data_IF_062185738356
#
_entry.id   IF_062185738356
#
_cell.length_a   1.000
_cell.length_b   1.000
_cell.length_c   1.000
_cell.angle_alpha   90.00
_cell.angle_beta   90.00
_cell.angle_gamma   90.00
#
_symmetry.space_group_name_H-M   'P 1'
#
loop_
_entity.id
_entity.type
_entity.pdbx_description
1 polymer ?
#
# COMPACT_ATOMS: atom_id res chain seq x y z
N UNK A 1 -0.19 32.98 29.51
CA UNK A 1 -0.65 33.32 28.07
C UNK A 1 0.34 32.69 26.59
N UNK A 2 1.41 32.85 26.61
CA UNK A 2 2.65 32.39 25.83
C UNK A 2 2.93 30.95 25.93
N UNK A 3 2.74 30.49 27.08
CA UNK A 3 2.70 28.69 27.70
C UNK A 3 1.75 28.39 26.82
N UNK A 4 0.40 28.98 27.02
CA UNK A 4 -0.52 27.99 26.53
C UNK A 4 -0.97 28.22 24.72
N UNK A 5 -0.38 29.39 24.39
CA UNK A 5 -0.57 29.75 22.99
C UNK A 5 0.71 28.47 22.48
N UNK A 6 1.88 28.69 23.06
CA UNK A 6 3.08 27.59 22.81
C UNK A 6 2.07 25.39 22.54
N UNK A 7 1.98 25.36 23.94
CA UNK A 7 0.77 24.23 23.68
C UNK A 7 -0.10 23.97 22.86
N UNK A 8 -1.01 24.88 22.51
CA UNK A 8 -1.97 25.13 21.16
C UNK A 8 -1.66 24.83 20.43
N UNK A 9 -0.50 25.30 19.61
CA UNK A 9 0.60 25.31 18.67
C UNK A 9 1.38 23.60 18.51
N UNK A 10 1.64 23.43 19.36
CA UNK A 10 2.27 21.84 19.49
C UNK A 10 1.64 20.94 19.49
N UNK A 11 0.35 20.66 19.78
CA UNK A 11 -0.89 19.98 19.40
C UNK A 11 -1.69 20.08 18.77
N UNK A 12 -2.06 21.31 17.90
CA UNK A 12 -2.35 21.32 16.60
C UNK A 12 -1.34 20.79 15.64
N UNK A 13 0.10 20.94 16.08
CA UNK A 13 0.69 20.40 14.77
C UNK A 13 1.19 18.86 14.85
N UNK A 14 0.61 17.93 15.97
CA UNK A 14 0.77 16.77 16.23
C UNK A 14 -0.33 16.38 15.46
N UNK A 15 -1.38 17.07 15.83
CA UNK A 15 -2.78 16.00 15.46
C UNK A 15 -2.92 16.59 13.80
N UNK A 16 -2.38 17.73 13.24
CA UNK A 16 -1.96 17.67 11.79
C UNK A 16 -1.59 17.25 11.37
N UNK A 17 -0.20 16.47 11.70
CA UNK A 17 1.04 15.78 11.27
C UNK A 17 0.04 14.14 11.05
N UNK A 18 -0.48 14.11 12.24
CA UNK A 18 -1.24 12.56 11.93
C UNK A 18 -2.12 12.49 11.00
N UNK A 19 -3.09 13.85 10.83
CA UNK A 19 -4.27 13.50 10.15
C UNK A 19 -3.65 13.62 8.54
N UNK A 20 -2.71 14.24 8.31
CA UNK A 20 -1.87 14.21 7.38
C UNK A 20 -1.36 13.16 6.61
N UNK A 21 -0.47 12.34 7.92
CA UNK A 21 -0.28 10.92 7.36
C UNK A 21 -1.28 9.70 6.87
N UNK A 22 -2.12 10.24 7.68
CA UNK A 22 -3.57 9.26 7.40
C UNK A 22 -4.32 9.47 5.95
N UNK A 23 -4.33 10.84 5.64
CA UNK A 23 -4.99 11.31 4.58
C UNK A 23 -3.61 10.68 3.20
N UNK A 24 -2.44 11.14 3.25
CA UNK A 24 -1.21 10.57 2.52
C UNK A 24 -1.67 8.92 2.56
N UNK A 25 -1.58 7.56 3.52
CA UNK A 25 -1.74 6.48 2.93
C UNK A 25 -3.32 6.10 2.28
N UNK A 26 -4.24 6.94 2.74
CA UNK A 26 -5.57 6.48 1.83
C UNK A 26 -5.00 6.26 0.31
N UNK A 27 -4.46 7.70 0.05
CA UNK A 27 -4.45 7.54 -1.50
C UNK A 27 -3.35 6.49 -1.70
N UNK A 28 -2.11 6.23 -0.79
CA UNK A 28 -1.13 4.90 -1.89
C UNK A 28 -2.21 3.83 -1.64
N UNK A 29 -2.73 3.78 -0.48
CA UNK A 29 -3.88 2.57 -0.75
C UNK A 29 -5.13 2.20 -1.90
N UNK A 30 -5.52 3.59 -2.18
CA UNK A 30 -6.48 3.63 -3.11
C UNK A 30 -6.09 3.82 -4.64
N UNK A 31 -4.40 4.61 -4.84
CA UNK A 31 -3.81 3.90 -6.06
C UNK A 31 -3.35 2.76 -5.81
N UNK A 32 -2.60 2.30 -5.18
CA UNK A 32 -2.82 0.49 -5.07
C UNK A 32 -3.95 0.07 -5.57
N UNK A 33 -4.85 -0.03 -5.26
CA UNK A 33 -6.08 -0.84 -5.66
C UNK A 33 -6.74 -0.86 -6.76
N UNK A 34 -6.59 0.45 -7.19
CA UNK A 34 -6.58 0.74 -8.55
C UNK A 34 -6.01 0.27 -9.78
N UNK A 35 -4.72 0.10 -9.41
CA UNK A 35 -3.42 -0.82 -10.17
C UNK A 35 -3.75 -2.06 -9.99
N UNK A 36 -3.85 -2.52 -9.27
CA UNK A 36 -4.07 -4.00 -8.67
C UNK A 36 -5.94 -4.14 -9.24
N UNK A 37 -6.51 -3.68 -9.53
CA UNK A 37 -7.68 -3.97 -10.11
C UNK A 37 -7.09 -3.68 -11.83
N UNK A 38 -6.94 -3.39 -12.28
CA UNK A 38 -6.17 -3.36 -13.49
C UNK A 38 -5.63 -4.43 -14.02
N UNK A 39 -4.67 -4.90 -13.03
CA UNK A 39 -3.51 -6.15 -13.05
C UNK A 39 -4.58 -7.36 -12.86
N UNK A 40 -5.82 -6.95 -12.36
CA UNK A 40 -6.73 -8.33 -12.64
C UNK A 40 -7.33 -8.43 -13.65
N UNK A 41 -7.81 -7.29 -14.43
CA UNK A 41 -8.34 -7.40 -15.76
C UNK A 41 -7.44 -7.86 -16.69
N UNK A 42 -6.09 -8.02 -16.66
CA UNK A 42 -4.83 -8.00 -17.39
C UNK A 42 -4.60 -9.52 -17.64
N UNK A 43 -5.12 -10.27 -16.37
CA UNK A 43 -4.77 -11.83 -16.03
C UNK A 43 -5.90 -11.98 -16.52
N UNK A 44 -6.99 -11.65 -16.56
CA UNK A 44 -8.60 -12.37 -16.90
C UNK A 44 -8.54 -12.51 -18.79
N UNK A 45 -7.89 -11.04 -19.04
CA UNK A 45 -7.65 -10.92 -21.10
C UNK A 45 -6.47 -11.74 -21.11
N UNK A 46 -5.59 -12.61 -20.48
CA UNK A 46 -4.41 -13.35 -20.93
C UNK A 46 -3.55 -12.70 -21.91
N UNK A 47 -3.59 -11.25 -21.60
CA UNK A 47 -2.57 -10.50 -22.25
C UNK A 47 -1.10 -10.30 -21.75
N UNK A 48 -0.55 -11.62 -22.03
CA UNK A 48 0.50 -11.43 -21.65
C UNK A 48 2.19 -10.25 -21.77
N UNK A 49 1.95 -9.75 -22.74
CA UNK A 49 3.24 -8.93 -22.70
C UNK A 49 2.68 -7.27 -22.12
N UNK A 50 1.66 -6.86 -22.31
CA UNK A 50 0.72 -6.03 -21.31
C UNK A 50 1.15 -6.34 -19.56
N UNK A 51 0.42 -7.40 -19.72
CA UNK A 51 0.88 -7.56 -18.56
C UNK A 51 2.06 -7.63 -17.46
N UNK A 52 3.22 -7.81 -18.44
CA UNK A 52 4.34 -7.99 -17.64
C UNK A 52 4.74 -6.42 -17.39
N UNK A 53 4.42 -5.80 -18.84
CA UNK A 53 5.08 -4.15 -18.42
C UNK A 53 3.97 -3.41 -16.97
N UNK A 54 3.14 -3.69 -16.89
CA UNK A 54 1.81 -3.60 -16.14
C UNK A 54 2.41 -3.69 -14.54
N UNK A 55 3.04 -5.15 -14.66
CA UNK A 55 3.52 -6.02 -13.55
C UNK A 55 4.81 -4.77 -12.70
N UNK A 56 5.62 -4.41 -13.39
CA UNK A 56 6.86 -3.53 -13.59
C UNK A 56 6.37 -2.49 -13.00
N UNK A 57 5.84 -1.65 -13.83
CA UNK A 57 4.94 -0.81 -13.42
C UNK A 57 4.58 -0.44 -12.07
N UNK A 58 4.07 -1.27 -11.75
CA UNK A 58 3.45 -1.67 -10.11
C UNK A 58 4.30 -1.90 -9.08
N UNK A 59 5.63 -2.70 -9.39
CA UNK A 59 6.59 -2.92 -8.99
C UNK A 59 7.48 -1.67 -8.61
N UNK A 60 7.87 -0.99 -9.55
CA UNK A 60 8.53 0.48 -9.30
C UNK A 60 7.63 1.26 -8.11
N UNK A 61 6.43 1.68 -8.45
CA UNK A 61 5.18 2.59 -7.56
C UNK A 61 5.22 1.95 -6.36
N UNK A 62 5.51 0.66 -6.07
CA UNK A 62 5.84 -0.14 -4.69
C UNK A 62 6.78 0.89 -4.04
N UNK A 63 8.12 0.26 -4.47
CA UNK A 63 9.44 0.86 -3.87
C UNK A 63 9.25 2.31 -3.53
N UNK A 64 8.53 3.22 -4.40
CA UNK A 64 8.48 4.53 -4.71
C UNK A 64 7.87 4.89 -3.05
N UNK A 65 6.38 4.16 -3.00
CA UNK A 65 5.87 4.57 -2.11
C UNK A 65 6.14 3.90 -0.54
N UNK A 66 6.92 2.73 -0.88
CA UNK A 66 7.44 1.53 0.40
C UNK A 66 8.37 2.67 0.64
N UNK A 67 9.21 3.29 0.13
CA UNK A 67 10.32 3.83 1.15
C UNK A 67 9.91 5.42 1.94
N UNK A 68 8.67 5.93 1.53
CA UNK A 68 7.91 6.73 1.96
C UNK A 68 7.19 6.80 3.28
N UNK A 69 6.75 4.97 3.25
CA UNK A 69 5.92 4.08 4.23
C UNK A 69 6.80 3.99 5.42
N UNK A 70 7.92 3.35 4.97
CA UNK A 70 9.18 2.84 6.00
C UNK A 70 9.60 4.12 7.18
N UNK A 71 9.19 5.51 7.25
CA UNK A 71 9.46 6.43 7.43
C UNK A 71 8.22 6.37 9.15
N UNK A 72 6.79 5.74 8.58
CA UNK A 72 5.71 5.82 9.75
C UNK A 72 5.34 4.32 10.04
N UNK A 73 5.80 3.45 9.06
CA UNK A 73 4.80 1.70 9.09
C UNK A 73 5.71 1.02 9.66
N UNK A 74 5.41 0.18 10.18
CA UNK A 74 6.46 -1.43 10.70
C UNK A 74 7.06 -1.88 9.73
N UNK A 75 8.13 -2.29 9.27
CA UNK A 75 8.73 -2.55 8.24
C UNK A 75 8.75 -4.44 8.05
N UNK A 76 8.06 -4.87 9.07
CA UNK A 76 7.78 -5.95 8.64
C UNK A 76 6.68 -6.64 7.85
N UNK A 77 5.07 -5.42 7.82
CA UNK A 77 4.06 -4.95 7.29
C UNK A 77 4.60 -4.82 5.73
N UNK A 78 5.23 -4.09 5.25
CA UNK A 78 5.58 -3.48 4.22
C UNK A 78 6.28 -5.08 3.64
N UNK A 79 7.80 -5.33 4.17
CA UNK A 79 8.81 -6.34 3.73
C UNK A 79 7.64 -7.68 3.28
N UNK A 80 6.62 -7.75 4.20
CA UNK A 80 5.83 -8.96 3.65
C UNK A 80 5.07 -8.67 2.10
N UNK A 81 4.57 -7.41 2.26
CA UNK A 81 4.22 -6.71 0.84
C UNK A 81 5.34 -6.73 -0.61
N UNK A 82 6.59 -6.62 0.45
CA UNK A 82 7.71 -6.26 -1.06
C UNK A 82 8.28 -7.95 -1.54
N UNK A 83 8.05 -8.76 -0.58
CA UNK A 83 7.89 -10.40 -0.74
C UNK A 83 6.78 -11.15 -1.89
N UNK A 84 6.05 -10.16 -1.62
CA UNK A 84 4.37 -10.94 -2.38
C UNK A 84 4.35 -9.83 -3.79
N UNK A 85 5.18 -8.81 -3.89
CA UNK A 85 5.22 -8.05 -5.00
C UNK A 85 6.02 -8.62 -5.88
N UNK A 86 7.16 -8.88 -5.35
CA UNK A 86 8.03 -9.97 -6.03
C UNK A 86 8.13 -10.93 -6.69
N UNK A 87 6.71 -11.55 -6.56
CA UNK A 87 6.65 -12.69 -7.10
C UNK A 87 5.47 -12.69 -8.25
N UNK A 88 5.06 -11.87 -8.56
CA UNK A 88 4.38 -11.28 -9.58
C UNK A 88 4.68 -11.08 -10.81
N UNK A 89 6.01 -10.59 -11.08
CA UNK A 89 6.57 -10.96 -12.59
C UNK A 89 7.05 -12.35 -13.13
N UNK A 90 7.80 -13.30 -11.96
CA UNK A 90 7.94 -14.73 -12.53
C UNK A 90 6.33 -15.34 -12.33
N UNK A 91 5.46 -15.27 -11.71
CA UNK A 91 4.20 -15.74 -11.96
C UNK A 91 3.56 -15.44 -13.17
N UNK A 92 3.92 -14.35 -14.03
CA UNK A 92 3.33 -13.88 -15.26
C UNK A 92 4.17 -14.16 -16.48
N UNK A 93 5.66 -14.26 -16.00
CA UNK A 93 6.46 -14.63 -17.23
C UNK A 93 6.07 -16.22 -17.45
N UNK A 94 5.68 -17.22 -16.57
CA UNK A 94 5.52 -18.80 -16.51
C UNK A 94 4.25 -19.15 -16.86
N UNK A 95 2.91 -18.00 -17.42
CA UNK A 95 2.12 -17.65 -17.59
C UNK A 95 1.11 -18.69 -16.18
N UNK A 96 1.50 -18.64 -14.94
CA UNK A 96 0.78 -19.05 -14.05
C UNK A 96 -0.54 -17.77 -13.08
N UNK A 97 -1.16 -17.55 -14.48
CA UNK A 97 -2.26 -16.87 -14.44
C UNK A 97 -2.95 -17.46 -12.90
N UNK A 98 -3.33 -18.54 -12.34
CA UNK A 98 -4.21 -19.22 -11.77
C UNK A 98 -3.52 -18.61 -10.06
N UNK A 99 -1.87 -18.77 -9.76
CA UNK A 99 -1.20 -18.07 -8.88
C UNK A 99 -1.51 -16.68 -8.39
N UNK A 100 -1.07 -16.16 -9.71
CA UNK A 100 -0.62 -14.74 -10.34
C UNK A 100 -2.11 -14.19 -9.48
N UNK A 101 -3.75 -14.67 -10.04
CA UNK A 101 -4.66 -13.83 -9.67
C UNK A 101 -4.79 -14.65 -7.93
N UNK A 102 -4.40 -15.23 -7.69
CA UNK A 102 -4.04 -15.23 -5.83
C UNK A 102 -3.22 -14.14 -5.15
N UNK A 103 -2.02 -13.97 -5.59
CA UNK A 103 -1.41 -12.89 -5.20
C UNK A 103 -1.59 -11.77 -5.21
N UNK A 104 -2.56 -11.45 -6.53
CA UNK A 104 -2.76 -10.01 -6.63
C UNK A 104 -3.91 -9.80 -5.57
N UNK A 105 -4.81 -10.82 -5.47
CA UNK A 105 -5.94 -10.80 -4.15
C UNK A 105 -5.18 -10.63 -3.11
N UNK A 106 -4.39 -11.12 -2.93
CA UNK A 106 -3.08 -11.43 -1.30
C UNK A 106 -3.09 -9.64 -1.37
N UNK A 107 -2.27 -9.27 -2.10
CA UNK A 107 -1.80 -7.84 -2.22
C UNK A 107 -2.98 -7.11 -1.73
N UNK A 108 -3.73 -6.57 -2.49
CA UNK A 108 -5.47 -6.42 -1.91
C UNK A 108 -5.51 -6.36 -0.31
N UNK A 109 -5.44 -7.71 -0.41
CA UNK A 109 -5.94 -7.60 1.49
C UNK A 109 -4.49 -6.77 2.32
N UNK A 110 -3.69 -7.30 1.88
CA UNK A 110 -2.10 -6.65 2.74
C UNK A 110 -2.32 -5.49 2.47
N UNK A 111 -2.29 -4.73 1.61
CA UNK A 111 -2.47 -3.53 1.44
C UNK A 111 -3.47 -2.77 2.07
N UNK A 112 -4.74 -3.35 1.96
CA UNK A 112 -5.51 -2.87 2.55
C UNK A 112 -5.83 -2.85 4.10
N UNK A 113 -5.12 -3.86 5.21
CA UNK A 113 -4.72 -4.13 6.12
C UNK A 113 -3.60 -3.23 6.84
N UNK A 114 -2.99 -2.67 5.86
CA UNK A 114 -2.10 -1.92 6.42
C UNK A 114 -2.94 -0.38 6.72
N UNK A 115 -3.58 -0.27 5.91
CA UNK A 115 -4.44 1.17 6.05
C UNK A 115 -5.68 1.08 7.52
N UNK A 116 -5.93 -0.57 7.24
CA UNK A 116 -7.04 -0.39 8.79
C UNK A 116 -6.26 -0.57 9.94
N UNK A 117 -4.80 -0.87 9.66
CA UNK A 117 -4.36 -0.77 10.97
C UNK A 117 -3.60 0.38 11.59
N UNK A 118 -3.53 1.50 10.42
CA UNK A 118 -3.18 2.68 11.31
C UNK A 118 -4.25 3.34 11.65
N UNK A 119 -5.05 2.85 11.12
CA UNK A 119 -6.92 3.78 11.89
C UNK A 119 -6.55 3.87 12.91
N UNK A 120 -6.88 5.22 13.66
CA UNK A 120 -7.05 4.80 15.15
C UNK A 120 -8.91 4.76 15.36
N UNK A 121 -9.09 3.46 15.54
CA UNK A 121 -10.09 2.62 15.63
C UNK A 121 -10.18 2.49 17.09
N UNK A 122 -10.91 1.95 17.98
CA UNK A 122 -11.37 2.13 19.12
C UNK A 122 -10.78 0.72 19.50
N UNK A 123 -10.98 -0.02 18.81
CA UNK A 123 -10.33 -1.47 18.80
C UNK A 123 -8.71 -1.48 18.93
N UNK A 124 -7.98 -0.68 18.33
CA UNK A 124 -6.30 -0.96 18.54
C UNK A 124 -6.17 -0.08 20.11
N UNK A 125 -6.96 0.60 20.72
CA UNK A 125 -6.68 1.42 22.10
C UNK A 125 -7.47 0.72 23.26
N UNK A 126 -8.16 -0.24 23.30
CA UNK A 126 -8.89 -1.43 24.31
C UNK A 126 -8.72 -2.96 23.62
#
# INVERSE_FOLDING_TARGET
MKRFVIVIIMLTGILGAGCFSLFRLKNIVDQMETELSSLSELVEQKQGQDLQQKIQDFQRLWEDEERVMMRYIHHDELDTITGTVARLFPLAEYENHAELAAEISRLRHLIKHIYESELPTLQSVF
#
